data_IF_534657995765
#
_entry.id   IF_534657995765
#
_cell.length_a   1.000
_cell.length_b   1.000
_cell.length_c   1.000
_cell.angle_alpha   90.00
_cell.angle_beta   90.00
_cell.angle_gamma   90.00
#
_symmetry.space_group_name_H-M   'P 1'
#
loop_
_entity.id
_entity.type
_entity.pdbx_description
1 polymer ?
#
# COMPACT_ATOMS: atom_id res chain seq x y z
N UNK A 1 -1.15 -14.16 -11.66
CA UNK A 1 -0.28 -13.57 -11.63
C UNK A 1 0.88 -13.75 -12.58
N UNK A 2 1.58 -15.13 -13.05
CA UNK A 2 2.07 -15.43 -14.14
C UNK A 2 1.89 -14.35 -15.78
N UNK A 3 0.43 -14.45 -15.57
CA UNK A 3 0.15 -14.00 -16.86
C UNK A 3 0.46 -11.85 -16.92
N UNK A 4 -0.19 -11.44 -15.59
CA UNK A 4 0.75 -10.17 -15.45
C UNK A 4 2.14 -9.96 -15.75
N UNK A 5 2.87 -10.95 -15.37
CA UNK A 5 4.60 -11.28 -15.60
C UNK A 5 5.02 -10.72 -17.06
N UNK A 6 3.84 -12.03 -17.26
CA UNK A 6 4.16 -11.91 -18.95
C UNK A 6 4.22 -10.77 -19.95
N UNK A 7 2.96 -9.70 -19.37
CA UNK A 7 3.13 -8.51 -19.99
C UNK A 7 3.57 -7.42 -19.07
N UNK A 8 4.87 -8.06 -17.92
CA UNK A 8 5.51 -7.10 -17.52
C UNK A 8 5.31 -6.55 -16.25
N UNK A 9 4.28 -6.81 -15.78
CA UNK A 9 3.55 -6.10 -14.85
C UNK A 9 3.66 -7.39 -13.37
N UNK A 10 4.84 -6.53 -12.73
CA UNK A 10 4.75 -7.49 -11.67
C UNK A 10 3.49 -7.60 -10.05
N UNK A 11 3.26 -8.64 -9.34
CA UNK A 11 2.24 -8.76 -8.81
C UNK A 11 2.59 -9.33 -7.65
N UNK A 12 1.90 -8.79 -6.08
CA UNK A 12 2.10 -9.11 -4.80
C UNK A 12 0.91 -8.90 -4.10
N UNK A 13 0.63 -9.77 -3.29
CA UNK A 13 -0.49 -9.58 -2.52
C UNK A 13 -0.85 -11.08 -1.70
N UNK A 14 -1.77 -10.90 -0.55
CA UNK A 14 -2.31 -11.55 0.50
C UNK A 14 -3.37 -12.88 -0.39
N UNK A 15 -3.40 -13.75 -0.32
CA UNK A 15 -3.72 -14.76 -0.46
C UNK A 15 -4.87 -15.47 0.55
N UNK A 16 -6.42 -15.75 0.90
CA UNK A 16 -7.24 -16.75 1.83
C UNK A 16 -6.28 -17.91 1.70
N UNK A 17 -6.12 -18.60 2.98
CA UNK A 17 -5.91 -20.22 3.11
C UNK A 17 -6.83 -20.94 2.25
N UNK A 18 -8.23 -20.64 1.56
CA UNK A 18 -8.95 -21.96 1.07
C UNK A 18 -8.62 -21.48 -0.44
N UNK A 19 -8.01 -20.57 -0.77
CA UNK A 19 -7.51 -20.53 -2.18
C UNK A 19 -6.90 -21.86 -2.55
N UNK A 20 -7.78 -22.39 -3.80
CA UNK A 20 -7.48 -23.82 -4.51
C UNK A 20 -5.96 -23.48 -5.24
N UNK A 21 -5.87 -21.99 -5.48
CA UNK A 21 -4.60 -22.02 -6.36
C UNK A 21 -3.10 -22.09 -5.32
N UNK A 22 -3.57 -21.96 -3.83
CA UNK A 22 -2.53 -21.83 -2.32
C UNK A 22 -2.01 -23.14 -2.39
N UNK A 23 -0.51 -23.72 -2.44
CA UNK A 23 -0.33 -25.18 -1.94
C UNK A 23 -0.55 -25.57 -0.77
N UNK A 24 -1.05 -26.32 -0.25
CA UNK A 24 -1.84 -26.57 1.53
C UNK A 24 -0.85 -26.83 1.94
N UNK A 25 0.41 -27.67 1.46
CA UNK A 25 1.65 -28.50 2.16
C UNK A 25 2.66 -27.11 2.33
N UNK A 26 2.01 -26.11 2.31
CA UNK A 26 3.29 -24.66 2.73
C UNK A 26 3.53 -24.29 3.73
N UNK A 27 2.73 -25.42 5.02
CA UNK A 27 3.41 -24.41 6.11
C UNK A 27 4.33 -24.79 6.71
N UNK A 28 4.98 -22.95 7.14
CA UNK A 28 6.01 -22.98 7.62
C UNK A 28 7.29 -22.52 6.35
N UNK A 29 6.96 -22.63 4.94
CA UNK A 29 7.66 -22.77 4.06
C UNK A 29 7.62 -22.19 3.07
N UNK A 30 8.66 -21.37 2.35
CA UNK A 30 8.42 -20.06 1.20
C UNK A 30 9.48 -21.35 0.37
N UNK A 31 7.82 -21.56 -1.21
CA UNK A 31 8.07 -22.04 -2.28
C UNK A 31 8.34 -21.77 -3.52
N UNK A 32 9.09 -21.50 -4.41
CA UNK A 32 9.18 -20.34 -5.61
C UNK A 32 8.96 -22.09 -6.85
N UNK A 33 7.89 -21.12 -7.50
CA UNK A 33 7.38 -22.09 -8.68
C UNK A 33 8.58 -21.27 -10.02
N UNK A 34 9.28 -21.63 -10.31
CA UNK A 34 9.56 -20.32 -11.68
C UNK A 34 9.94 -19.10 -10.89
N UNK A 35 9.29 -18.00 -11.37
CA UNK A 35 9.42 -16.20 -11.02
C UNK A 35 8.23 -16.05 -10.00
N UNK A 36 7.13 -17.42 -9.72
CA UNK A 36 6.15 -17.16 -8.32
C UNK A 36 6.71 -17.75 -7.28
N UNK A 37 6.52 -16.90 -6.25
CA UNK A 37 7.21 -17.48 -5.13
C UNK A 37 5.63 -17.29 -4.18
N UNK A 38 5.34 -18.50 -3.67
CA UNK A 38 4.50 -19.00 -2.73
C UNK A 38 4.78 -18.81 -1.39
N UNK A 39 4.61 -18.23 -0.23
CA UNK A 39 4.96 -18.02 0.94
C UNK A 39 3.96 -18.00 2.01
N UNK A 40 4.40 -19.24 2.85
CA UNK A 40 3.11 -19.34 4.35
C UNK A 40 3.96 -18.91 5.22
N UNK A 41 3.85 -17.73 6.35
CA UNK A 41 4.39 -17.31 7.24
C UNK A 41 3.46 -17.01 8.34
N UNK A 42 4.05 -17.25 9.66
CA UNK A 42 3.72 -17.25 11.27
C UNK A 42 3.79 -16.04 11.74
N UNK A 43 3.55 -14.94 12.51
CA UNK A 43 3.84 -13.90 13.25
C UNK A 43 2.62 -14.64 14.65
N UNK A 44 2.04 -13.30 14.64
CA UNK A 44 0.81 -13.73 15.16
C UNK A 44 -0.37 -14.27 14.84
N UNK A 45 -0.73 -14.30 13.52
CA UNK A 45 -1.85 -15.05 12.45
C UNK A 45 -0.75 -15.36 11.79
N UNK A 46 -1.10 -16.59 10.83
CA UNK A 46 -0.88 -16.91 9.89
C UNK A 46 -1.29 -16.39 8.80
N UNK A 47 -0.61 -16.14 7.36
CA UNK A 47 -0.31 -15.41 6.36
C UNK A 47 0.12 -16.28 5.51
N UNK A 48 -0.60 -16.04 4.46
CA UNK A 48 -0.26 -16.56 2.57
C UNK A 48 -0.31 -15.64 2.10
N UNK A 49 0.90 -15.42 0.91
CA UNK A 49 1.31 -14.63 0.43
C UNK A 49 1.34 -15.15 -1.36
N UNK A 50 1.22 -14.70 -2.39
CA UNK A 50 1.85 -15.11 -3.87
C UNK A 50 2.36 -13.70 -4.72
N UNK A 51 3.33 -13.61 -4.69
CA UNK A 51 4.65 -12.40 -5.64
C UNK A 51 5.14 -13.00 -6.51
N UNK A 52 5.21 -11.96 -7.84
CA UNK A 52 6.82 -12.17 -8.37
C UNK A 52 7.62 -11.45 -8.66
N UNK A 53 7.90 -10.80 -7.41
CA UNK A 53 8.77 -9.81 -7.34
C UNK A 53 9.70 -9.87 -5.65
N UNK A 54 9.54 -11.05 -5.70
CA UNK A 54 10.79 -11.59 -4.29
C UNK A 54 11.25 -12.46 -4.77
N UNK A 55 12.14 -13.13 -3.87
CA UNK A 55 12.83 -13.90 -3.60
C UNK A 55 13.01 -14.70 -2.46
N UNK A 56 13.32 -16.16 -2.78
CA UNK A 56 12.88 -16.94 -1.02
C UNK A 56 14.20 -16.51 -0.13
N UNK A 57 13.96 -15.43 0.11
CA UNK A 57 14.88 -14.47 1.29
C UNK A 57 14.20 -14.18 2.52
N UNK A 58 15.10 -14.49 3.37
CA UNK A 58 14.62 -14.05 4.65
C UNK A 58 15.43 -12.83 5.29
N UNK A 59 14.75 -11.97 5.86
CA UNK A 59 15.41 -10.32 5.87
C UNK A 59 15.14 -9.92 7.35
N UNK A 60 15.94 -9.31 8.21
CA UNK A 60 15.80 -9.10 9.64
C UNK A 60 15.38 -7.79 9.78
N UNK A 61 14.15 -7.99 10.57
CA UNK A 61 13.45 -6.52 10.59
C UNK A 61 13.40 -6.52 12.08
N UNK A 62 13.54 -4.89 12.59
CA UNK A 62 13.73 -4.62 13.69
C UNK A 62 11.94 -4.12 14.22
N UNK A 63 11.67 -4.90 14.84
CA UNK A 63 10.66 -4.31 15.41
C UNK A 63 10.17 -3.24 16.92
N UNK A 64 9.77 -2.78 17.36
CA UNK A 64 9.48 -1.95 18.61
C UNK A 64 8.67 -2.78 19.32
N UNK A 65 8.72 -3.43 20.29
CA UNK A 65 8.35 -4.51 21.26
C UNK A 65 8.64 -2.97 22.86
N UNK A 66 7.79 -3.76 23.67
CA UNK A 66 7.75 -2.83 24.78
C UNK A 66 9.07 -2.81 25.33
N UNK A 67 9.93 -3.83 25.64
CA UNK A 67 11.48 -4.05 26.50
C UNK A 67 12.40 -3.22 25.06
N UNK A 68 11.99 -2.68 23.85
CA UNK A 68 12.94 -1.83 22.79
C UNK A 68 12.94 -2.68 21.94
N UNK A 69 13.71 -2.50 20.90
CA UNK A 69 13.51 -3.19 19.43
C UNK A 69 14.24 -4.54 19.56
N UNK A 70 13.35 -5.25 19.11
CA UNK A 70 13.88 -6.83 18.43
C UNK A 70 13.97 -6.97 16.68
N UNK A 71 15.18 -7.80 16.84
CA UNK A 71 15.31 -8.01 15.31
C UNK A 71 14.48 -9.41 15.08
N UNK A 72 13.64 -9.53 13.88
CA UNK A 72 12.73 -10.63 13.73
C UNK A 72 12.49 -11.04 12.40
N UNK A 73 13.38 -12.22 12.25
CA UNK A 73 13.34 -13.17 10.93
C UNK A 73 12.05 -12.62 9.91
N UNK A 74 11.87 -12.26 9.08
CA UNK A 74 10.56 -12.06 8.37
C UNK A 74 11.05 -12.47 6.79
N UNK A 75 9.99 -13.00 6.15
CA UNK A 75 10.66 -13.05 4.46
C UNK A 75 10.53 -11.64 4.16
N UNK A 76 11.13 -11.29 2.91
CA UNK A 76 11.62 -10.66 2.14
C UNK A 76 10.20 -10.03 1.61
N UNK A 77 9.27 -11.21 0.70
CA UNK A 77 7.89 -10.80 0.36
C UNK A 77 7.30 -10.22 1.26
N UNK A 78 7.28 -10.24 2.77
CA UNK A 78 6.30 -9.55 4.15
C UNK A 78 6.76 -7.97 3.98
N UNK A 79 7.95 -8.02 4.27
CA UNK A 79 8.25 -6.72 4.04
C UNK A 79 7.94 -5.58 2.66
N UNK A 80 8.52 -6.36 1.61
CA UNK A 80 7.80 -5.46 -0.02
C UNK A 80 6.36 -5.42 0.04
N UNK A 81 5.27 -6.27 0.62
CA UNK A 81 3.83 -6.18 0.57
C UNK A 81 3.59 -4.32 1.85
N UNK A 82 4.03 -4.98 3.09
CA UNK A 82 3.83 -3.93 3.97
C UNK A 82 4.34 -2.33 3.60
N UNK A 83 5.31 -2.57 2.71
CA UNK A 83 5.99 -1.02 2.31
C UNK A 83 4.85 -0.76 1.20
N UNK A 84 4.40 -1.76 0.49
CA UNK A 84 3.65 -1.10 -0.59
C UNK A 84 1.71 -0.77 -0.12
N UNK A 85 1.76 -2.12 0.26
CA UNK A 85 -0.16 -1.73 0.56
C UNK A 85 -0.75 -0.75 1.09
N UNK A 86 -0.24 0.57 1.74
CA UNK A 86 -0.80 1.03 2.54
C UNK A 86 -1.06 2.25 1.46
N UNK A 87 -0.68 2.71 0.36
CA UNK A 87 -1.06 3.55 -0.92
C UNK A 87 -2.29 4.01 -0.85
N UNK A 88 -3.24 3.27 -1.10
CA UNK A 88 -4.76 3.44 -0.91
C UNK A 88 -5.45 3.30 0.01
N UNK A 89 -5.08 3.41 1.12
CA UNK A 89 -5.27 3.52 2.68
C UNK A 89 -5.20 4.87 3.13
N UNK A 90 -4.00 5.34 2.85
CA UNK A 90 -3.12 6.98 2.74
C UNK A 90 -4.15 7.87 2.04
N UNK A 91 -4.79 7.61 0.68
CA UNK A 91 -5.29 8.45 0.20
C UNK A 91 -6.81 8.44 0.76
N UNK A 92 -7.07 7.58 0.93
CA UNK A 92 -8.80 7.56 1.84
C UNK A 92 -8.94 7.99 2.77
N UNK A 93 -7.55 7.80 3.73
CA UNK A 93 -7.68 8.61 4.69
C UNK A 93 -7.18 10.22 4.99
N UNK A 94 -6.41 10.91 3.98
CA UNK A 94 -6.16 12.13 3.52
C UNK A 94 -7.30 13.05 2.85
N UNK A 95 -8.46 11.79 2.13
CA UNK A 95 -9.81 12.15 1.94
C UNK A 95 -10.44 12.13 2.83
N UNK A 96 -10.82 11.31 3.76
CA UNK A 96 -11.96 11.69 4.99
C UNK A 96 -11.33 12.66 5.19
N UNK A 97 -10.23 13.38 5.57
CA UNK A 97 -9.45 14.30 6.78
C UNK A 97 -10.27 15.58 5.71
N UNK A 98 -10.80 15.69 5.20
CA UNK A 98 -10.72 17.20 4.42
C UNK A 98 -12.04 16.60 2.55
N UNK A 99 -12.64 16.63 3.23
CA UNK A 99 -14.26 15.61 2.56
C UNK A 99 -15.35 17.23 2.10
N UNK A 100 -15.13 17.04 0.56
CA UNK A 100 -15.48 18.68 0.12
C UNK A 100 -17.07 17.97 -0.43
N UNK A 101 -17.58 16.65 -0.17
CA UNK A 101 -18.41 16.47 -0.95
C UNK A 101 -19.89 16.63 0.27
N UNK A 102 -20.85 16.83 -0.06
CA UNK A 102 -21.85 17.09 0.87
C UNK A 102 -23.18 15.57 0.60
N UNK A 103 -23.40 15.24 1.22
CA UNK A 103 -24.52 14.81 1.41
C UNK A 103 -25.81 14.52 0.52
N UNK A 104 -25.72 13.54 -0.62
CA UNK A 104 -26.90 13.62 -1.45
C UNK A 104 -27.23 12.67 -1.81
N UNK A 105 -29.25 12.54 -2.27
CA UNK A 105 -29.63 11.21 -2.34
C UNK A 105 -29.28 10.64 -3.90
N UNK A 106 -28.52 11.63 -4.59
CA UNK A 106 -28.57 11.02 -6.32
C UNK A 106 -27.05 10.95 -6.03
N UNK A 107 -27.05 9.44 -6.39
CA UNK A 107 -25.73 8.73 -6.53
C UNK A 107 -24.81 9.64 -7.49
N UNK A 108 -24.52 9.95 -8.57
CA UNK A 108 -23.77 10.65 -9.70
C UNK A 108 -23.23 11.62 -8.74
N UNK A 109 -23.49 12.40 -7.63
CA UNK A 109 -23.21 13.25 -6.76
C UNK A 109 -22.28 12.56 -5.86
N UNK A 110 -21.80 11.75 -5.93
CA UNK A 110 -20.74 11.02 -5.06
C UNK A 110 -19.53 10.59 -5.79
N UNK A 111 -19.80 9.98 -6.50
CA UNK A 111 -18.92 10.01 -8.00
C UNK A 111 -17.97 10.89 -8.24
N UNK A 112 -19.12 12.44 -9.01
CA UNK A 112 -18.75 13.40 -8.62
C UNK A 112 -17.68 13.95 -7.56
N UNK A 113 -18.00 14.33 -6.45
CA UNK A 113 -17.40 14.69 -5.55
C UNK A 113 -15.75 13.86 -5.61
N UNK A 114 -15.83 12.60 -5.49
CA UNK A 114 -15.12 12.02 -5.26
C UNK A 114 -13.87 12.11 -6.57
N UNK A 115 -13.81 12.47 -7.67
CA UNK A 115 -13.21 12.75 -8.62
C UNK A 115 -12.91 14.22 -8.57
N UNK A 116 -13.26 14.95 -8.53
CA UNK A 116 -12.86 16.12 -7.79
C UNK A 116 -12.05 16.25 -6.21
N UNK A 117 -12.13 15.45 -5.24
CA UNK A 117 -11.13 15.05 -4.44
C UNK A 117 -9.96 14.36 -4.75
N UNK A 118 -10.23 13.55 -5.56
CA UNK A 118 -8.84 13.01 -6.02
C UNK A 118 -8.02 13.64 -6.75
N UNK A 119 -8.41 14.21 -7.82
CA UNK A 119 -7.72 15.34 -8.53
C UNK A 119 -6.96 16.22 -7.45
N UNK A 120 -7.52 17.53 -6.67
CA UNK A 120 -7.21 17.59 -5.44
C UNK A 120 -5.91 17.36 -5.18
N UNK A 121 -6.35 15.96 -4.05
CA UNK A 121 -5.23 15.03 -3.81
C UNK A 121 -4.24 14.78 -4.60
N UNK A 122 -4.14 14.38 -5.93
CA UNK A 122 -3.24 14.40 -7.00
C UNK A 122 -2.66 15.55 -7.34
N UNK A 123 -3.19 16.80 -7.17
CA UNK A 123 -2.32 17.62 -7.21
C UNK A 123 -1.68 18.69 -6.46
N UNK A 124 -1.91 18.03 -5.09
CA UNK A 124 -1.20 18.22 -3.94
C UNK A 124 0.22 17.45 -3.81
N UNK A 125 -0.02 16.27 -3.97
CA UNK A 125 1.22 15.47 -4.37
C UNK A 125 1.95 15.61 -5.65
N UNK A 126 1.68 16.34 -6.54
CA UNK A 126 2.47 16.77 -7.44
C UNK A 126 2.96 17.90 -6.92
N UNK A 127 2.44 19.00 -6.48
CA UNK A 127 3.17 19.75 -5.72
C UNK A 127 4.11 19.68 -4.64
N UNK A 128 3.93 18.82 -3.67
CA UNK A 128 5.03 18.14 -2.57
C UNK A 128 6.32 17.62 -3.35
N UNK A 129 5.81 16.89 -4.68
CA UNK A 129 7.07 16.19 -5.60
C UNK A 129 7.91 17.00 -6.22
N UNK A 130 7.44 18.37 -6.48
CA UNK A 130 8.01 18.97 -7.32
C UNK A 130 9.49 20.26 -6.85
N UNK A 131 10.77 20.26 -7.64
CA UNK A 131 11.41 20.62 -6.75
C UNK A 131 11.25 22.43 -6.26
N UNK A 132 11.24 22.56 -5.29
CA UNK A 132 10.65 23.83 -4.69
C UNK A 132 12.46 25.25 -4.67
N UNK A 133 12.16 26.27 -5.23
CA UNK A 133 12.95 27.41 -4.25
C UNK A 133 13.85 26.85 -3.18
N UNK A 134 14.70 26.73 -3.20
CA UNK A 134 15.61 27.34 -1.81
C UNK A 134 15.35 28.18 -0.76
N UNK A 135 14.47 29.35 -1.05
CA UNK A 135 14.08 30.48 -0.55
C UNK A 135 12.82 30.04 -0.28
N UNK A 136 12.02 29.23 -0.80
CA UNK A 136 10.86 28.80 -0.25
C UNK A 136 10.46 28.44 1.26
N UNK A 137 9.69 28.86 2.32
CA UNK A 137 9.63 27.86 3.99
C UNK A 137 9.08 26.74 3.26
N UNK A 138 9.07 25.51 3.88
CA UNK A 138 8.25 24.51 4.17
C UNK A 138 7.49 24.23 3.08
N UNK A 139 7.21 23.16 2.07
CA UNK A 139 6.18 22.69 1.59
C UNK A 139 5.29 22.88 2.65
N UNK A 140 3.97 23.40 2.27
CA UNK A 140 2.84 23.54 2.09
C UNK A 140 1.89 22.41 2.98
N UNK A 141 1.64 22.73 4.43
CA UNK A 141 0.77 21.28 4.48
C UNK A 141 -0.45 21.08 3.79
N UNK A 142 -1.06 19.92 3.76
CA UNK A 142 -2.02 19.68 2.71
C UNK A 142 -3.60 20.40 3.66
N UNK A 143 -3.25 20.51 4.31
CA UNK A 143 -4.89 21.70 5.02
C UNK A 143 -4.15 23.22 4.45
N UNK A 144 -3.29 23.93 4.16
CA UNK A 144 -3.02 24.99 3.80
C UNK A 144 -3.41 24.70 2.48
N UNK A 145 -3.21 23.75 1.86
CA UNK A 145 -3.09 23.99 -0.12
C UNK A 145 -4.56 23.46 0.08
N UNK A 146 -5.40 22.81 0.83
CA UNK A 146 -7.04 22.93 0.40
C UNK A 146 -7.42 24.11 1.02
N UNK A 147 -6.89 25.07 1.80
CA UNK A 147 -7.35 25.76 2.12
C UNK A 147 -7.11 27.34 0.62
N UNK A 148 -5.83 27.27 0.17
CA UNK A 148 -5.73 28.19 -1.19
C UNK A 148 -6.79 27.66 -2.10
N UNK A 149 -6.44 26.17 -2.57
CA UNK A 149 -7.37 25.78 -3.65
C UNK A 149 -9.11 26.11 -3.59
N UNK A 150 -10.03 26.88 -2.83
CA UNK A 150 -11.31 27.29 -2.22
C UNK A 150 -12.09 25.75 -2.00
N UNK A 151 -11.27 24.53 -1.87
CA UNK A 151 -11.72 23.14 -1.96
C UNK A 151 -12.47 22.82 -0.40
N UNK A 152 -12.92 24.09 0.59
CA UNK A 152 -13.28 23.63 1.83
C UNK A 152 -14.56 24.60 2.04
#
# INVERSE_FOLDING_TARGET
MTHLLAHGTYACGTVCSNQKIFPKDLKGQLKQVGNLLATWWRDKRAIHMLLTNASQTMEAVSRKSKGGPIDKQTPQCVEIYNKNMEGVDRQDQLRSYYSIGRKSKKWWRCCFWFLVQTAVLNSYIMYKNMPHPPHTAEPMTHFHYIGETGAI
#
